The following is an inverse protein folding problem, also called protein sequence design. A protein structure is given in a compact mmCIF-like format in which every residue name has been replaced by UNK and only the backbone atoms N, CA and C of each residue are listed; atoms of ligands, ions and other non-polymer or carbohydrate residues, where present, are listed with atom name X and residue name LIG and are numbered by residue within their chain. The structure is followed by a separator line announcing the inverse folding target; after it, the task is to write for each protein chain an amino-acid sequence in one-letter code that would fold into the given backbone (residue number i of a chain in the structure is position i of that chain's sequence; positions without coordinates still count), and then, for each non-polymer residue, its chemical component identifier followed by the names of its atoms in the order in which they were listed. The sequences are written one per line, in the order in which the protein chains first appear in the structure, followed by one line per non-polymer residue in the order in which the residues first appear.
data_IF_292921432675
#
_entry.id   IF_292921432675
#
_cell.length_a   1.000
_cell.length_b   1.000
_cell.length_c   1.000
_cell.angle_alpha   90.00
_cell.angle_beta   90.00
_cell.angle_gamma   90.00
#
_symmetry.space_group_name_H-M   'P 1'
#
loop_
_entity.id
_entity.type
_entity.pdbx_description
1 polymer ?
#
# COMPACT_ATOMS: atom_id res chain seq x y z
N UNK A 1 -5.68 -20.92 -3.08
CA UNK A 1 -4.88 -20.19 -2.35
C UNK A 1 -5.74 -20.07 -1.47
N UNK A 2 -4.53 -20.48 -0.17
CA UNK A 2 -4.49 -20.47 1.71
C UNK A 2 -4.83 -18.93 2.08
N UNK A 3 -4.45 -17.53 0.97
CA UNK A 3 -4.44 -16.49 1.27
C UNK A 3 -5.49 -15.65 0.60
N UNK A 4 -6.30 -14.84 0.90
CA UNK A 4 -6.74 -14.07 -0.21
C UNK A 4 -6.16 -13.15 -1.23
N UNK A 5 -6.34 -12.60 -2.08
CA UNK A 5 -6.20 -12.23 -3.26
C UNK A 5 -7.20 -10.39 -3.12
N UNK A 6 -6.58 -9.59 -2.22
CA UNK A 6 -6.88 -8.46 -2.36
C UNK A 6 -6.92 -7.71 -3.74
N UNK A 7 -7.48 -6.80 -3.86
CA UNK A 7 -7.13 -5.79 -4.62
C UNK A 7 -6.33 -4.70 -4.70
N UNK A 8 -5.26 -4.69 -6.06
CA UNK A 8 -4.12 -4.06 -5.71
C UNK A 8 -4.64 -2.61 -5.31
N UNK A 9 -3.48 -2.04 -5.43
CA UNK A 9 -3.13 -0.56 -4.42
C UNK A 9 -3.91 0.18 -5.43
N UNK A 10 -3.78 0.29 -6.38
CA UNK A 10 -4.61 1.39 -7.28
C UNK A 10 -5.97 1.38 -7.51
N UNK A 11 -6.42 -0.47 -7.76
CA UNK A 11 -7.95 -0.51 -7.60
C UNK A 11 -8.24 -0.38 -6.48
N UNK A 12 -7.56 -0.48 -5.10
CA UNK A 12 -8.19 0.09 -3.61
C UNK A 12 -8.13 2.03 -3.92
N UNK A 13 -6.70 2.67 -3.90
CA UNK A 13 -7.16 4.03 -4.26
C UNK A 13 -8.42 4.59 -4.95
N UNK A 14 -8.66 4.01 -6.02
CA UNK A 14 -10.00 4.36 -7.05
C UNK A 14 -11.26 4.10 -6.18
N UNK A 15 -11.17 3.20 -4.85
CA UNK A 15 -12.45 3.02 -4.61
C UNK A 15 -12.52 4.74 -3.75
N UNK A 16 -11.98 5.60 -3.21
CA UNK A 16 -11.50 6.99 -2.31
C UNK A 16 -12.17 6.20 -1.25
N UNK A 17 -12.22 5.34 -0.74
CA UNK A 17 -12.88 4.96 0.75
C UNK A 17 -11.83 4.46 1.55
N UNK A 18 -11.08 5.49 2.49
CA UNK A 18 -9.86 4.97 3.67
C UNK A 18 -10.06 4.26 4.73
N UNK A 19 -11.31 3.85 4.76
CA UNK A 19 -11.84 3.06 6.06
C UNK A 19 -11.91 1.21 5.41
N UNK A 20 -12.08 1.40 3.98
CA UNK A 20 -12.24 0.26 3.23
C UNK A 20 -10.75 -0.32 3.12
N UNK A 21 -9.81 0.34 2.81
CA UNK A 21 -8.44 0.61 2.64
C UNK A 21 -7.60 0.23 3.79
N UNK A 22 -7.89 0.86 5.07
CA UNK A 22 -7.47 0.16 6.39
C UNK A 22 -8.09 -0.99 6.50
N UNK A 23 -9.53 -1.55 6.43
CA UNK A 23 -9.67 -2.90 6.86
C UNK A 23 -8.91 -4.04 6.08
N UNK A 24 -8.82 -3.79 4.47
CA UNK A 24 -7.91 -4.51 3.54
C UNK A 24 -6.85 -4.71 3.89
N UNK A 25 -5.73 -3.63 4.34
CA UNK A 25 -4.69 -3.75 5.46
C UNK A 25 -4.64 -4.21 6.32
N UNK A 26 -5.71 -4.64 7.37
CA UNK A 26 -5.72 -5.01 8.26
C UNK A 26 -5.98 -6.58 8.60
N UNK A 27 -6.53 -6.95 6.90
CA UNK A 27 -6.87 -8.56 6.90
C UNK A 27 -5.89 -8.83 6.13
N UNK A 28 -5.04 -8.07 5.58
CA UNK A 28 -3.97 -8.84 5.06
C UNK A 28 -2.89 -8.95 5.90
N UNK A 29 -2.51 -8.06 6.49
CA UNK A 29 -1.82 -7.95 7.59
C UNK A 29 -2.23 -9.51 8.50
N UNK A 30 -3.71 -9.74 9.17
CA UNK A 30 -4.12 -10.74 10.16
C UNK A 30 -3.79 -11.97 9.23
N UNK A 31 -4.03 -12.19 8.04
CA UNK A 31 -3.91 -13.54 7.30
C UNK A 31 -2.15 -13.54 7.06
N UNK A 32 -1.82 -12.62 6.63
CA UNK A 32 -0.19 -12.63 7.26
C UNK A 32 0.90 -13.16 8.23
N UNK A 33 0.24 -12.36 9.15
CA UNK A 33 0.47 -12.99 10.92
C UNK A 33 0.13 -14.42 10.98
N UNK A 34 -0.84 -15.00 10.66
CA UNK A 34 -1.82 -16.08 11.05
C UNK A 34 -0.28 -17.40 10.41
N UNK A 35 0.51 -16.87 9.53
CA UNK A 35 1.23 -17.69 8.94
C UNK A 35 2.38 -17.70 9.41
N UNK A 36 3.00 -16.82 9.94
CA UNK A 36 4.42 -16.53 10.36
C UNK A 36 4.79 -15.55 10.06
N UNK A 37 4.12 -14.85 9.49
CA UNK A 37 5.15 -13.42 8.59
C UNK A 37 5.26 -12.31 9.95
N UNK A 38 6.34 -11.37 9.70
CA UNK A 38 6.12 -10.10 11.03
C UNK A 38 6.62 -8.72 10.17
N UNK A 39 6.84 -9.24 9.09
CA UNK A 39 7.19 -8.13 8.21
C UNK A 39 6.38 -7.89 6.69
N UNK A 40 6.00 -6.70 6.11
CA UNK A 40 5.52 -6.02 5.04
C UNK A 40 5.98 -5.29 4.41
N UNK A 41 7.05 -5.57 3.09
CA UNK A 41 7.69 -4.92 1.86
C UNK A 41 6.54 -4.11 1.21
N UNK A 42 5.82 -2.95 2.07
CA UNK A 42 5.36 -1.81 1.80
C UNK A 42 4.71 -0.83 2.93
N UNK A 43 3.66 0.31 2.71
CA UNK A 43 2.99 0.08 1.00
C UNK A 43 4.07 0.57 0.05
N UNK A 44 3.69 0.61 -1.07
CA UNK A 44 3.94 1.14 -2.27
C UNK A 44 3.49 3.15 -2.42
N UNK A 45 4.34 3.90 -2.21
CA UNK A 45 4.65 5.26 -2.00
C UNK A 45 5.08 5.71 -3.03
N UNK A 46 5.44 5.59 -4.52
CA UNK A 46 5.43 6.22 -5.58
C UNK A 46 4.41 6.71 -6.33
N UNK A 47 4.35 7.32 -6.90
CA UNK A 47 3.21 8.48 -7.12
C UNK A 47 3.36 7.52 -9.11
N UNK A 48 2.08 7.16 -9.54
CA UNK A 48 2.12 6.85 -11.07
C UNK A 48 2.11 8.03 -11.50
N UNK A 49 3.09 8.26 -12.56
CA UNK A 49 3.06 10.19 -13.55
C UNK A 49 2.60 9.74 -14.27
N UNK A 50 2.42 8.25 -15.38
CA UNK A 50 2.15 7.61 -16.57
C UNK A 50 1.72 6.04 -16.60
N UNK A 51 0.36 5.47 -16.61
CA UNK A 51 0.06 4.08 -17.14
C UNK A 51 1.27 3.75 -17.89
N UNK A 52 1.94 4.18 -18.93
CA UNK A 52 3.11 3.62 -19.97
C UNK A 52 4.44 3.05 -18.98
N UNK A 53 4.31 3.27 -17.42
CA UNK A 53 5.44 2.91 -16.79
C UNK A 53 5.11 1.53 -16.12
N UNK A 54 5.52 0.71 -16.25
CA UNK A 54 4.89 -0.47 -15.97
C UNK A 54 5.73 -1.05 -14.65
N UNK A 55 6.43 -0.53 -14.57
CA UNK A 55 7.42 -0.38 -12.99
C UNK A 55 6.50 0.09 -11.91
N UNK A 56 5.84 1.00 -11.93
CA UNK A 56 4.85 1.24 -11.00
C UNK A 56 3.70 0.85 -11.10
N UNK A 57 3.43 1.23 -12.95
CA UNK A 57 1.41 1.15 -12.74
C UNK A 57 0.73 1.11 -11.55
N UNK A 58 -0.01 0.25 -11.57
CA UNK A 58 -0.91 -0.42 -10.84
C UNK A 58 -0.47 -0.90 -9.23
N UNK A 59 0.49 -0.41 -9.35
CA UNK A 59 1.21 -0.75 -7.67
C UNK A 59 0.89 0.20 -7.01
N UNK A 60 1.06 1.69 -7.44
CA UNK A 60 0.57 2.90 -6.80
C UNK A 60 -0.64 2.94 -6.62
N UNK A 61 -1.07 3.65 -5.29
CA UNK A 61 -2.42 4.03 -4.91
C UNK A 61 -2.96 5.23 -6.20
N UNK A 62 -2.13 5.69 -6.69
CA UNK A 62 -3.01 6.91 -8.00
C UNK A 62 -1.89 7.73 -7.93
N UNK A 63 -2.29 8.89 -8.69
CA UNK A 63 -1.72 10.00 -9.64
C UNK A 63 -0.86 11.33 -8.85
N UNK A 64 -1.47 11.21 -7.77
CA UNK A 64 -1.14 13.17 -6.90
C UNK A 64 -0.31 12.00 -5.59
N UNK A 65 0.36 12.89 -5.16
CA UNK A 65 1.47 12.85 -3.81
C UNK A 65 0.42 12.65 -3.03
N UNK A 66 -0.50 13.39 -2.84
CA UNK A 66 -2.53 13.44 -1.49
C UNK A 66 -2.99 12.29 -1.92
N UNK A 67 -3.28 11.51 -2.58
CA UNK A 67 -4.10 10.48 -2.40
C UNK A 67 -3.06 9.11 -2.40
N UNK A 68 -1.94 9.07 -2.76
CA UNK A 68 -0.99 8.33 -2.53
C UNK A 68 -0.92 7.87 -1.27
N UNK A 69 -0.29 9.19 -0.44
CA UNK A 69 -0.30 9.48 0.98
C UNK A 69 -1.82 8.92 1.53
N UNK A 70 -2.57 9.39 1.65
CA UNK A 70 -3.78 9.36 2.49
C UNK A 70 -4.30 7.57 2.28
N UNK A 71 -4.11 6.99 1.06
CA UNK A 71 -4.32 5.65 0.91
C UNK A 71 -3.21 5.50 1.88
N UNK A 72 -2.01 4.98 1.27
CA UNK A 72 -1.11 4.16 1.51
C UNK A 72 -1.02 4.47 3.31
N UNK A 73 -1.11 5.63 3.83
CA UNK A 73 -1.48 5.52 5.35
C UNK A 73 -2.50 4.95 6.02
N UNK A 74 -4.03 5.22 5.51
CA UNK A 74 -4.85 4.08 5.69
C UNK A 74 -4.32 2.17 5.77
N UNK A 75 -4.05 2.13 4.65
CA UNK A 75 -3.64 0.86 4.95
C UNK A 75 -2.31 0.41 5.26
N UNK A 76 -1.26 1.19 5.66
CA UNK A 76 -0.21 1.17 6.50
C UNK A 76 -0.52 0.91 8.24
N UNK A 77 -1.40 2.37 8.90
CA UNK A 77 -2.24 2.09 9.85
C UNK A 77 -3.32 -0.14 9.82
N UNK A 78 -3.56 0.40 8.82
CA UNK A 78 -4.22 -1.52 9.14
C UNK A 78 -3.44 -2.79 9.26
N UNK A 79 -1.99 -2.79 8.12
CA UNK A 79 -1.44 -3.64 8.77
C UNK A 79 -0.75 -3.71 9.95
N UNK A 80 -0.02 -2.17 10.64
CA UNK A 80 0.20 -1.99 11.87
C UNK A 80 -0.46 -2.69 13.03
N UNK A 81 -1.72 -2.46 12.82
CA UNK A 81 -3.30 -2.77 13.78
C UNK A 81 -3.06 -4.19 13.87
N UNK A 82 -2.86 -5.35 12.96
CA UNK A 82 -2.63 -6.67 13.33
C UNK A 82 -1.10 -7.13 13.68
N UNK A 83 -0.33 -5.84 13.67
CA UNK A 83 1.21 -6.60 14.34
C UNK A 83 1.95 -6.74 13.42
N UNK A 84 1.77 -6.21 12.22
CA UNK A 84 2.75 -6.01 11.33
C UNK A 84 3.73 -5.13 11.27
N UNK A 85 5.33 -5.05 11.23
CA UNK A 85 6.13 -4.35 10.74
C UNK A 85 5.92 -3.94 9.16
N UNK A 86 6.47 -2.39 8.82
CA UNK A 86 6.39 -2.16 7.43
C UNK A 86 6.83 -1.61 7.07
N UNK A 87 7.86 -1.23 5.77
CA UNK A 87 8.99 -1.13 5.05
C UNK A 87 8.33 -0.38 3.96
N UNK A 88 7.74 0.90 4.18
CA UNK A 88 7.47 2.04 2.97
C UNK A 88 8.35 2.36 1.62
N UNK A 89 7.99 1.69 0.55
CA UNK A 89 9.50 2.01 -0.72
C UNK A 89 8.49 2.48 -1.71
N UNK A 90 9.24 2.72 -2.53
CA UNK A 90 10.54 2.72 -2.90
C UNK A 90 11.49 4.50 -3.08
N UNK A 91 11.99 4.59 -1.18
CA UNK A 91 13.12 5.61 -1.63
C UNK A 91 14.16 6.00 -2.54
N UNK A 92 14.28 6.92 -2.89
CA UNK A 92 13.80 8.64 -2.59
C UNK A 92 11.80 8.58 -3.34
N UNK A 93 11.54 7.64 -4.64
CA UNK A 93 10.36 8.00 -5.16
C UNK A 93 11.26 7.33 -6.46
N UNK A 94 10.30 6.35 -7.02
CA UNK A 94 11.06 5.74 -8.38
C UNK A 94 10.74 6.50 -9.59
N UNK A 95 9.99 7.58 -9.51
CA UNK A 95 10.04 8.90 -10.14
C UNK A 95 9.90 10.29 -9.77
N UNK A 96 10.97 10.30 -9.06
CA UNK A 96 11.04 11.42 -8.18
C UNK A 96 10.46 12.12 -7.06
N UNK A 97 9.23 11.31 -7.15
CA UNK A 97 8.00 11.94 -6.16
C UNK A 97 7.97 11.12 -5.23
N UNK A 98 8.26 10.96 -3.88
CA UNK A 98 7.84 10.25 -2.52
C UNK A 98 7.88 11.18 -1.51
N UNK A 99 7.22 11.09 -0.61
CA UNK A 99 6.61 11.77 0.76
C UNK A 99 7.26 10.61 1.71
N UNK A 100 8.18 11.07 2.19
CA UNK A 100 8.89 9.87 3.74
C UNK A 100 7.61 10.01 4.81
N UNK A 101 7.09 9.04 4.88
CA UNK A 101 6.24 8.61 6.54
C UNK A 101 7.13 7.66 7.03
N UNK A 102 7.20 7.78 8.60
CA UNK A 102 7.50 6.53 9.62
C UNK A 102 6.42 5.47 9.85
#
# INVERSE_FOLDING_TARGET
SFLTQFPGSMGLGATGNMDLIYKVGRAAGTELRSIGFNLYMGPVLDVVSSMANQLIGIRSFGFTAEDVTKCAEAFARGLKSSGMTICAKHFPGSDHHMLIMF
#
